data_IF_518914096334
#
_entry.id   IF_518914096334
#
_cell.length_a   1.000
_cell.length_b   1.000
_cell.length_c   1.000
_cell.angle_alpha   90.00
_cell.angle_beta   90.00
_cell.angle_gamma   90.00
#
_symmetry.space_group_name_H-M   'P 1'
#
loop_
_entity.id
_entity.type
_entity.pdbx_description
1 polymer ?
#
# COMPACT_ATOMS: atom_id res chain seq x y z
N UNK A 1 6.19 5.85 -4.89
CA UNK A 1 4.71 6.10 -4.57
C UNK A 1 3.92 5.14 -4.98
N UNK A 2 3.22 5.25 -4.11
CA UNK A 2 1.39 4.39 -4.39
C UNK A 2 0.23 5.79 -4.25
N UNK A 3 -0.06 5.20 -5.49
CA UNK A 3 -1.55 5.89 -5.48
C UNK A 3 -2.54 5.05 -5.74
N UNK A 4 -3.43 5.38 -4.85
CA UNK A 4 -4.98 4.31 -4.80
C UNK A 4 -6.08 4.98 -5.78
N UNK A 5 -6.01 3.38 -6.56
CA UNK A 5 -6.96 3.86 -7.94
C UNK A 5 -8.01 2.62 -7.25
N UNK A 6 -9.72 2.90 -7.51
CA UNK A 6 -10.71 1.71 -7.20
C UNK A 6 -11.59 2.36 -8.30
N UNK A 7 -11.49 1.25 -9.68
CA UNK A 7 -12.60 1.05 -10.59
C UNK A 7 -12.96 -0.28 -10.54
N UNK A 8 -13.57 -0.79 -9.53
CA UNK A 8 -14.98 -1.78 -9.77
C UNK A 8 -15.74 -2.04 -9.15
N UNK A 9 -16.66 -2.82 -9.28
CA UNK A 9 -18.46 -2.76 -9.09
C UNK A 9 -18.33 -3.98 -7.46
N UNK A 10 -18.41 -3.53 -6.14
CA UNK A 10 -18.43 -4.06 -5.53
C UNK A 10 -19.25 -4.93 -5.93
N UNK A 11 -19.69 -6.50 -5.24
CA UNK A 11 -20.45 -7.10 -4.98
C UNK A 11 -20.93 -7.68 -6.61
N UNK A 12 -20.51 -8.14 -7.61
CA UNK A 12 -20.77 -8.31 -9.13
C UNK A 12 -20.11 -9.80 -9.00
N UNK A 13 -20.42 -10.65 -8.91
CA UNK A 13 -19.52 -11.91 -8.66
C UNK A 13 -20.57 -13.42 -8.66
N UNK A 14 -20.02 -14.76 -9.33
CA UNK A 14 -20.60 -15.50 -9.09
C UNK A 14 -21.12 -16.00 -7.91
N UNK A 15 -19.92 -15.34 -6.70
CA UNK A 15 -19.72 -15.63 -4.91
C UNK A 15 -21.26 -14.77 -4.67
N UNK A 16 -21.43 -13.51 -5.19
CA UNK A 16 -22.40 -12.84 -4.24
C UNK A 16 -23.84 -13.16 -4.87
N UNK A 17 -24.26 -14.28 -6.37
CA UNK A 17 -25.19 -14.84 -6.44
C UNK A 17 -25.52 -15.84 -5.68
N UNK A 18 -24.54 -16.47 -5.04
CA UNK A 18 -24.84 -17.59 -4.46
C UNK A 18 -24.98 -17.50 -3.02
N UNK A 19 -23.62 -16.25 -2.43
CA UNK A 19 -23.67 -16.01 -1.14
C UNK A 19 -24.49 -14.55 -0.30
N UNK A 20 -25.06 -14.18 -1.31
CA UNK A 20 -25.66 -12.80 -1.26
C UNK A 20 -25.02 -11.42 -1.24
N UNK A 21 -25.38 -10.21 -1.28
CA UNK A 21 -24.52 -9.21 -1.08
C UNK A 21 -23.89 -8.80 -0.10
N UNK A 22 -22.97 -8.01 -0.19
CA UNK A 22 -22.38 -7.41 1.05
C UNK A 22 -23.12 -6.79 1.72
N UNK A 23 -22.79 -6.63 3.35
CA UNK A 23 -23.41 -5.72 3.84
C UNK A 23 -22.97 -4.38 3.79
N UNK A 24 -24.28 -3.51 3.87
CA UNK A 24 -23.99 -2.35 4.16
C UNK A 24 -22.94 -1.71 4.94
N UNK A 25 -22.68 -1.81 6.14
CA UNK A 25 -21.37 -1.70 6.69
C UNK A 25 -20.38 -2.15 6.36
N UNK A 26 -19.93 -3.45 5.65
CA UNK A 26 -18.97 -3.62 4.48
C UNK A 26 -18.41 -2.77 3.54
N UNK A 27 -19.26 -2.38 2.35
CA UNK A 27 -19.15 -1.46 1.72
C UNK A 27 -19.11 0.20 1.98
N UNK A 28 -19.40 0.53 3.49
CA UNK A 28 -19.08 1.91 3.64
C UNK A 28 -17.57 2.01 4.24
N UNK A 29 -16.99 1.14 4.58
CA UNK A 29 -15.62 1.09 4.59
C UNK A 29 -14.28 1.25 3.40
N UNK A 30 -14.99 0.91 1.87
CA UNK A 30 -14.54 1.15 0.72
C UNK A 30 -14.50 2.45 0.63
N UNK A 31 -12.99 3.62 0.71
CA UNK A 31 -12.98 4.42 -0.08
C UNK A 31 -12.03 5.09 -0.74
N UNK A 32 -12.37 6.04 -2.05
CA UNK A 32 -11.41 6.51 -3.18
C UNK A 32 -10.14 7.00 -2.19
N UNK A 33 -9.93 7.21 -1.11
CA UNK A 33 -9.41 8.09 -0.36
C UNK A 33 -8.55 7.85 1.00
N UNK A 34 -7.55 8.29 1.50
CA UNK A 34 -7.29 8.15 2.73
C UNK A 34 -8.33 8.57 4.17
N UNK A 35 -8.68 8.12 4.35
CA UNK A 35 -9.50 9.03 5.88
C UNK A 35 -8.68 9.26 6.22
N UNK A 36 -8.98 10.68 7.51
CA UNK A 36 -7.97 10.60 8.61
C UNK A 36 -7.90 9.67 9.38
N UNK A 37 -8.48 9.05 9.34
CA UNK A 37 -8.38 7.52 10.67
C UNK A 37 -7.06 6.62 9.74
N UNK A 38 -7.52 6.29 8.39
CA UNK A 38 -6.24 5.35 7.98
C UNK A 38 -5.18 5.94 7.66
N UNK A 39 -5.10 7.57 7.31
CA UNK A 39 -4.00 7.94 7.62
C UNK A 39 -2.66 8.12 9.14
N UNK A 40 -3.71 8.25 10.05
CA UNK A 40 -3.53 8.31 11.13
C UNK A 40 -2.86 6.79 11.80
N UNK A 41 -3.38 5.82 11.12
CA UNK A 41 -2.98 4.16 11.72
C UNK A 41 -1.87 4.09 10.61
N UNK A 42 -2.03 4.78 9.38
CA UNK A 42 -0.78 4.15 8.48
C UNK A 42 0.79 4.78 9.05
N UNK A 43 0.69 6.00 9.62
CA UNK A 43 1.39 6.64 10.60
C UNK A 43 1.94 6.05 11.65
N UNK A 44 1.03 5.36 12.27
CA UNK A 44 1.31 4.44 13.69
C UNK A 44 2.09 3.49 13.26
N UNK A 45 1.71 2.69 12.28
CA UNK A 45 1.85 1.71 11.81
C UNK A 45 3.47 1.04 11.84
N UNK A 46 4.49 0.08 12.19
CA UNK A 46 6.05 -0.28 12.14
C UNK A 46 6.15 -1.21 11.46
N UNK A 47 4.53 -1.95 10.94
CA UNK A 47 4.78 -2.94 9.44
C UNK A 47 3.95 -2.70 8.87
N UNK A 48 3.66 -3.53 7.61
CA UNK A 48 3.36 -3.38 6.30
C UNK A 48 3.46 -4.57 5.29
N UNK A 49 2.69 -5.46 5.04
CA UNK A 49 2.65 -6.37 3.98
C UNK A 49 2.55 -5.90 2.50
N UNK A 50 3.55 -5.72 1.81
CA UNK A 50 3.32 -5.42 -0.29
C UNK A 50 2.97 -6.36 -0.30
N UNK A 51 2.11 -6.49 -1.44
CA UNK A 51 1.77 -7.49 -2.01
C UNK A 51 1.99 -6.73 -3.92
N UNK A 52 2.81 -7.71 -4.72
CA UNK A 52 2.65 -6.96 -6.36
C UNK A 52 2.55 -8.57 -6.59
N UNK A 53 2.55 -8.28 -8.33
CA UNK A 53 2.70 -9.21 -8.90
C UNK A 53 3.41 -9.18 -10.41
N UNK A 54 4.12 -10.43 -11.02
CA UNK A 54 4.37 -9.57 -12.53
C UNK A 54 3.49 -9.85 -13.49
N UNK A 55 4.15 -9.42 -14.98
CA UNK A 55 3.13 -9.87 -15.93
C UNK A 55 2.32 -10.69 -16.26
N UNK A 56 2.56 -12.03 -15.72
CA UNK A 56 2.25 -13.12 -15.53
C UNK A 56 0.77 -13.79 -14.66
N UNK A 57 0.90 -12.52 -13.52
CA UNK A 57 0.17 -12.77 -12.08
C UNK A 57 0.94 -13.81 -11.39
N UNK A 58 2.07 -13.67 -11.38
CA UNK A 58 2.71 -14.62 -10.01
C UNK A 58 2.71 -13.90 -8.90
N UNK A 59 2.29 -13.96 -7.94
CA UNK A 59 2.11 -12.57 -6.71
C UNK A 59 3.56 -12.94 -5.91
N UNK A 60 4.00 -12.02 -5.42
CA UNK A 60 4.75 -12.27 -3.95
C UNK A 60 4.57 -11.42 -2.67
N UNK A 61 4.59 -11.33 -1.90
CA UNK A 61 4.56 -10.78 -0.50
C UNK A 61 5.43 -10.44 0.33
N UNK A 62 6.14 -9.20 0.22
CA UNK A 62 7.36 -8.74 0.67
C UNK A 62 6.78 -8.21 2.09
N UNK A 63 7.35 -8.75 3.22
CA UNK A 63 7.03 -7.94 4.53
C UNK A 63 8.34 -7.15 4.88
N UNK A 64 7.87 -5.88 4.85
CA UNK A 64 8.57 -4.24 5.59
C UNK A 64 8.44 -4.12 6.85
N UNK A 65 9.30 -3.76 7.27
CA UNK A 65 9.18 -3.23 9.07
C UNK A 65 9.61 -2.02 8.85
N UNK A 66 9.77 -0.98 9.98
CA UNK A 66 10.30 -0.18 10.48
C UNK A 66 9.44 0.64 11.45
N UNK A 67 10.20 1.69 12.36
CA UNK A 67 9.61 2.75 13.09
C UNK A 67 8.22 2.68 12.61
N UNK A 68 7.07 3.72 13.99
CA UNK A 68 5.66 3.92 13.17
C UNK A 68 6.64 5.72 12.39
N UNK A 69 5.87 5.58 11.36
CA UNK A 69 5.82 6.50 10.47
C UNK A 69 7.02 6.52 9.27
N UNK A 70 7.27 5.02 9.01
CA UNK A 70 8.26 5.26 8.10
C UNK A 70 8.26 5.23 6.74
N UNK A 71 6.74 5.03 6.53
CA UNK A 71 5.54 4.88 5.43
C UNK A 71 4.74 6.14 5.61
N UNK A 72 5.12 6.99 4.75
CA UNK A 72 5.10 8.93 4.37
C UNK A 72 3.51 9.11 3.99
N UNK A 73 3.09 9.24 4.61
CA UNK A 73 1.33 10.14 3.94
C UNK A 73 1.83 11.23 3.53
N UNK A 74 1.32 11.46 1.95
CA UNK A 74 1.86 12.59 1.36
C UNK A 74 0.92 13.71 1.42
N UNK A 75 -0.34 12.60 0.86
CA UNK A 75 -1.91 13.33 1.03
C UNK A 75 -2.73 11.91 1.23
N UNK A 76 -3.65 12.70 0.98
CA UNK A 76 -5.50 11.63 0.87
C UNK A 76 -5.26 10.68 -0.16
N UNK A 77 -4.36 10.46 -1.33
CA UNK A 77 -4.32 9.44 -2.02
C UNK A 77 -3.26 9.07 -2.30
N UNK A 78 -2.14 9.73 -1.92
CA UNK A 78 -0.18 9.23 -2.06
C UNK A 78 -0.09 8.66 -0.50
N UNK A 79 0.74 7.52 -0.83
CA UNK A 79 1.98 7.38 0.32
C UNK A 79 3.41 7.17 -0.30
N UNK A 80 4.26 7.18 0.31
CA UNK A 80 5.44 7.15 -0.26
C UNK A 80 6.47 6.17 0.81
N UNK A 81 7.16 5.25 -0.02
CA UNK A 81 7.82 4.43 1.12
C UNK A 81 9.17 4.15 0.29
N UNK A 82 10.44 3.94 1.72
CA UNK A 82 11.14 3.37 0.78
C UNK A 82 11.33 1.99 0.83
N UNK A 83 11.64 0.94 -0.20
CA UNK A 83 12.22 -0.09 -0.26
C UNK A 83 13.79 0.09 -0.11
N UNK A 84 13.91 -0.98 0.94
CA UNK A 84 15.59 -0.79 1.70
C UNK A 84 16.35 -2.16 0.57
N UNK A 85 17.42 -1.86 0.02
CA UNK A 85 17.93 -2.81 -0.44
C UNK A 85 18.50 -4.13 0.57
N UNK A 86 17.52 -4.71 0.75
CA UNK A 86 17.96 -5.60 2.51
C UNK A 86 18.67 -6.88 1.37
N UNK A 87 17.83 -8.42 1.27
CA UNK A 87 18.46 -9.31 0.57
C UNK A 87 18.82 -9.00 -1.05
N UNK A 88 18.93 -7.85 -1.52
CA UNK A 88 18.94 -7.48 -2.98
C UNK A 88 18.24 -8.54 -4.05
N UNK A 89 17.07 -9.44 -3.85
CA UNK A 89 16.29 -9.94 -4.30
C UNK A 89 15.51 -9.35 -5.50
N UNK A 90 15.42 -7.82 -5.17
CA UNK A 90 14.24 -7.01 -5.97
C UNK A 90 12.92 -7.36 -6.88
N UNK A 91 12.36 -8.55 -5.90
CA UNK A 91 11.45 -8.82 -6.49
C UNK A 91 9.99 -7.85 -6.82
N UNK A 92 9.85 -7.26 -5.54
CA UNK A 92 8.83 -6.01 -5.62
C UNK A 92 9.40 -4.72 -7.03
N UNK A 93 10.86 -4.71 -6.62
CA UNK A 93 10.61 -3.87 -8.61
C UNK A 93 10.56 -4.56 -9.55
N UNK A 94 10.65 -5.74 -9.90
CA UNK A 94 10.69 -6.38 -11.24
C UNK A 94 9.42 -6.72 -11.07
N UNK A 95 8.56 -7.05 -10.60
CA UNK A 95 7.09 -7.14 -10.37
C UNK A 95 6.59 -5.45 -11.22
N UNK A 96 7.07 -4.66 -10.29
CA UNK A 96 6.54 -3.33 -10.68
C UNK A 96 6.71 -2.81 -11.98
N UNK A 97 7.57 -3.04 -12.29
CA UNK A 97 8.38 -2.67 -13.84
C UNK A 97 7.10 -3.45 -14.84
N UNK A 98 6.70 -4.74 -14.68
CA UNK A 98 6.00 -5.07 -15.34
C UNK A 98 4.56 -4.82 -15.67
N UNK A 99 4.03 -4.50 -13.91
CA UNK A 99 2.35 -4.82 -13.09
C UNK A 99 2.77 -3.80 -12.24
N UNK A 100 1.76 -2.39 -12.55
CA UNK A 100 1.86 -1.52 -11.77
C UNK A 100 1.35 -1.74 -10.25
N UNK A 101 0.38 -2.95 -9.95
CA UNK A 101 -0.86 -2.73 -9.20
C UNK A 101 0.24 -3.41 -7.78
N UNK A 102 -0.49 -2.73 -7.24
CA UNK A 102 -0.17 -3.30 -5.52
C UNK A 102 -1.05 -3.15 -4.42
N UNK A 103 -0.87 -4.50 -3.58
CA UNK A 103 -1.89 -4.09 -2.40
C UNK A 103 -0.90 -3.94 -1.67
N UNK A 104 -1.46 -3.36 -0.08
CA UNK A 104 -0.37 -2.72 1.10
C UNK A 104 -1.86 -3.40 2.39
N UNK A 105 -1.46 -4.35 3.14
CA UNK A 105 -2.19 -4.00 4.21
C UNK A 105 -1.05 -3.80 6.03
N UNK A 106 -1.39 -2.62 6.29
CA UNK A 106 -0.99 -2.27 7.39
C UNK A 106 -1.04 -3.09 9.15
N UNK A 107 0.01 -3.21 9.90
CA UNK A 107 -0.22 -3.94 10.82
C UNK A 107 -0.01 -2.69 12.19
N UNK A 108 -0.88 -2.67 13.52
CA UNK A 108 -0.18 -2.40 14.60
C UNK A 108 -0.11 -3.16 15.45
N UNK A 109 1.35 -4.01 16.30
CA UNK A 109 0.87 -4.92 17.39
C UNK A 109 0.04 -4.07 18.66
N UNK A 110 -0.69 -4.92 19.14
CA UNK A 110 -1.32 -4.84 20.38
C UNK A 110 -3.13 -4.28 19.89
N UNK A 111 -3.04 -3.69 18.37
CA UNK A 111 -4.54 -3.17 18.00
C UNK A 111 -5.26 -4.41 16.97
N UNK A 112 -6.49 -4.48 17.13
CA UNK A 112 -7.18 -5.66 16.48
C UNK A 112 -7.70 -4.85 14.93
N UNK A 113 -7.13 -4.02 14.52
CA UNK A 113 -7.57 -3.49 13.32
C UNK A 113 -6.50 -3.66 12.73
N UNK A 114 -6.84 -3.46 10.96
CA UNK A 114 -5.39 -3.52 10.28
C UNK A 114 -6.66 -2.56 9.31
N UNK A 115 -5.44 -1.79 8.37
CA UNK A 115 -5.77 -1.00 7.13
C UNK A 115 -5.84 -1.62 5.81
N UNK A 116 -6.15 -1.35 4.58
CA UNK A 116 -5.80 -1.97 3.51
C UNK A 116 -5.41 -0.75 2.56
N UNK A 117 -4.65 -0.77 1.83
CA UNK A 117 -4.38 0.04 0.53
C UNK A 117 -4.36 -0.57 -0.93
N UNK A 118 -5.19 -0.25 -1.69
CA UNK A 118 -4.64 -0.52 -3.10
C UNK A 118 -4.84 0.21 -3.83
N UNK A 119 -3.74 -0.05 -4.83
CA UNK A 119 -3.36 1.19 -5.58
C UNK A 119 -2.49 0.66 -6.72
N UNK A 120 -1.72 1.88 -7.55
CA UNK A 120 -0.43 1.85 -8.74
C UNK A 120 0.63 1.99 -7.77
N UNK A 121 1.86 1.47 -7.82
CA UNK A 121 3.07 1.86 -7.65
C UNK A 121 4.12 2.79 -8.73
N UNK A 122 4.34 3.49 -8.40
CA UNK A 122 5.53 4.35 -9.24
C UNK A 122 7.27 4.08 -8.56
N UNK A 123 8.33 3.97 -9.61
CA UNK A 123 9.45 3.91 -8.27
C UNK A 123 10.01 5.66 -8.74
N UNK A 124 10.19 6.65 -8.12
CA UNK A 124 10.66 7.63 -8.06
C UNK A 124 12.09 7.46 -7.35
N UNK A 125 12.90 8.65 -7.83
CA UNK A 125 14.11 8.88 -7.96
C UNK A 125 14.58 9.79 -6.70
N UNK A 126 15.41 10.32 -6.33
CA UNK A 126 15.76 11.24 -5.35
C UNK A 126 15.05 12.59 -5.88
N UNK A 127 15.99 12.78 -7.22
CA UNK A 127 15.84 14.15 -7.66
C UNK A 127 14.22 14.39 -8.01
N UNK A 128 13.54 13.06 -8.21
CA UNK A 128 12.15 13.54 -8.42
C UNK A 128 11.26 13.78 -7.27
N UNK A 129 11.48 13.13 -5.99
CA UNK A 129 11.41 13.71 -4.70
C UNK A 129 11.67 14.97 -4.09
N UNK A 130 12.86 15.48 -4.61
CA UNK A 130 13.51 17.02 -4.54
C UNK A 130 12.53 17.80 -5.30
N UNK A 131 12.26 17.53 -6.48
CA UNK A 131 11.66 18.35 -7.39
C UNK A 131 10.23 18.37 -7.09
N UNK A 132 9.43 17.56 -5.61
CA UNK A 132 8.35 17.45 -5.37
C UNK A 132 8.33 17.87 -3.80
N UNK A 133 9.19 18.70 -3.88
CA UNK A 133 9.11 19.05 -2.55
C UNK A 133 8.77 18.13 -0.99
N UNK A 134 8.89 16.82 -1.13
CA UNK A 134 8.98 16.10 0.02
C UNK A 134 10.21 15.57 0.11
N UNK A 135 10.30 16.04 1.41
CA UNK A 135 11.35 15.87 1.98
C UNK A 135 10.98 14.52 3.16
N UNK A 136 12.02 13.27 2.61
CA UNK A 136 12.29 11.78 3.08
C UNK A 136 13.02 11.84 4.40
N UNK A 137 11.77 12.33 5.46
CA UNK A 137 12.67 11.28 6.61
C UNK A 137 13.07 10.19 6.59
N UNK A 138 14.33 9.90 6.22
CA UNK A 138 14.57 8.37 6.54
C UNK A 138 15.15 8.00 7.50
N UNK A 139 15.75 7.42 7.85
CA UNK A 139 16.53 6.54 8.58
C UNK A 139 17.94 5.97 7.96
N UNK A 140 18.70 6.76 8.81
CA UNK A 140 20.58 6.48 8.36
C UNK A 140 20.17 4.82 8.68
N UNK A 141 20.25 3.87 7.94
CA UNK A 141 20.91 2.59 7.62
C UNK A 141 22.10 2.55 8.43
N UNK A 142 22.59 2.72 9.10
CA UNK A 142 24.02 2.14 9.57
C UNK A 142 24.88 0.45 8.74
#
# INVERSE_FOLDING_TARGET
>A
MATTTVGKSVGDSRFNETFGPPSERAVLKLKTHLTPYVQEFIKAAPFVVQATADGEGRCDASPKGGKPGFIKVIDDKHLLFPDVAGNRLFQSYQNVDENPYVGLIFFIPGVNDTVRVNGKVSIVSQEDLEKRDVVLSLYETD
#
